data_IF_396417770663
#
_entry.id   IF_396417770663
#
_cell.length_a   1.000
_cell.length_b   1.000
_cell.length_c   1.000
_cell.angle_alpha   90.00
_cell.angle_beta   90.00
_cell.angle_gamma   90.00
#
_symmetry.space_group_name_H-M   'P 1'
#
loop_
_entity.id
_entity.type
_entity.pdbx_description
1 polymer ?
#
# COMPACT_ATOMS: atom_id res chain seq x y z
N UNK A 1 2.35 33.05 -18.51
CA UNK A 1 1.88 31.70 -18.72
C UNK A 1 2.05 31.12 -17.32
N UNK A 2 0.95 30.74 -16.45
CA UNK A 2 1.29 29.80 -15.35
C UNK A 2 1.27 28.69 -15.63
N UNK A 3 2.71 27.80 -14.99
CA UNK A 3 2.51 26.42 -15.14
C UNK A 3 1.57 26.01 -14.37
N UNK A 4 1.22 25.04 -15.06
CA UNK A 4 -0.43 24.53 -14.05
C UNK A 4 0.53 23.17 -13.12
N UNK A 5 1.58 23.69 -12.29
CA UNK A 5 1.96 22.55 -11.37
C UNK A 5 0.87 21.71 -10.41
N UNK A 6 -0.19 22.15 -10.41
CA UNK A 6 -1.49 21.74 -9.65
C UNK A 6 -2.13 20.47 -10.07
N UNK A 7 -2.35 19.63 -11.19
CA UNK A 7 -2.76 18.75 -11.63
C UNK A 7 -2.61 17.55 -10.76
N UNK A 8 -3.43 16.45 -11.01
CA UNK A 8 -3.76 15.41 -10.14
C UNK A 8 -2.66 14.59 -10.17
N UNK A 9 -2.02 14.48 -11.21
CA UNK A 9 -1.38 13.27 -11.93
C UNK A 9 -0.20 13.54 -11.16
N UNK A 10 0.70 14.95 -11.73
CA UNK A 10 2.01 15.55 -11.16
C UNK A 10 2.00 15.83 -9.56
N UNK A 11 0.80 15.92 -8.84
CA UNK A 11 0.98 15.54 -7.00
C UNK A 11 0.80 14.15 -6.40
N UNK A 12 0.15 13.22 -7.53
CA UNK A 12 0.23 12.27 -7.40
C UNK A 12 1.69 11.38 -7.61
N UNK A 13 2.39 11.90 -8.56
CA UNK A 13 3.73 11.00 -8.71
C UNK A 13 4.81 12.28 -7.49
N UNK A 14 4.69 13.10 -7.45
CA UNK A 14 5.87 14.19 -6.39
C UNK A 14 5.14 13.40 -5.29
N UNK A 15 4.09 13.27 -4.63
CA UNK A 15 3.78 12.43 -3.36
C UNK A 15 4.26 10.76 -3.17
N UNK A 16 4.09 10.34 -4.45
CA UNK A 16 5.13 9.00 -4.58
C UNK A 16 6.62 9.27 -3.67
N UNK A 17 7.22 10.17 -5.40
CA UNK A 17 8.54 10.61 -4.74
C UNK A 17 9.15 10.67 -3.51
N UNK A 18 8.00 11.58 -2.83
CA UNK A 18 8.21 12.05 -1.54
C UNK A 18 8.40 10.96 -0.22
N UNK A 19 7.58 9.63 -0.69
CA UNK A 19 7.02 8.83 0.16
C UNK A 19 8.22 7.80 -0.12
N UNK A 20 8.57 7.40 -1.39
CA UNK A 20 10.18 6.39 -1.88
C UNK A 20 11.63 7.54 -1.09
N UNK A 21 11.24 8.68 -1.51
CA UNK A 21 12.87 8.88 -0.33
C UNK A 21 12.76 9.21 0.87
N UNK A 22 12.07 9.58 1.72
CA UNK A 22 11.38 9.79 2.78
C UNK A 22 11.73 8.04 3.79
N UNK A 23 11.29 6.96 3.00
CA UNK A 23 11.50 5.53 3.92
C UNK A 23 12.56 5.39 3.23
N UNK A 24 13.60 5.35 2.58
CA UNK A 24 14.86 5.50 2.47
C UNK A 24 15.73 6.34 2.99
N UNK A 25 15.84 7.30 3.32
CA UNK A 25 16.39 8.86 4.13
C UNK A 25 15.97 8.40 5.76
N UNK A 26 14.95 7.80 6.46
CA UNK A 26 15.12 7.84 7.81
C UNK A 26 15.53 6.35 8.41
N UNK A 27 16.03 5.41 7.58
CA UNK A 27 16.88 4.32 7.73
C UNK A 27 18.09 4.36 7.39
N UNK A 28 18.84 3.82 8.76
CA UNK A 28 20.26 4.11 8.80
C UNK A 28 21.25 3.13 7.54
N UNK A 29 21.71 3.22 6.87
CA UNK A 29 22.54 2.51 5.74
C UNK A 29 23.87 2.64 5.66
N UNK A 30 24.67 2.81 6.86
CA UNK A 30 25.97 2.25 7.51
C UNK A 30 25.32 0.94 8.75
N UNK A 31 26.51 0.12 8.54
CA UNK A 31 26.61 -1.29 9.23
C UNK A 31 25.56 -2.14 8.47
N UNK A 32 25.00 -3.32 8.80
CA UNK A 32 24.37 -4.24 8.68
C UNK A 32 23.64 -4.67 8.87
N UNK A 33 23.03 -4.92 7.78
CA UNK A 33 21.38 -4.91 7.42
C UNK A 33 20.81 -5.64 7.93
N UNK A 34 19.32 -5.59 8.86
CA UNK A 34 18.53 -6.67 9.24
C UNK A 34 18.40 -7.62 8.06
N UNK A 35 18.53 -8.81 8.35
CA UNK A 35 18.14 -9.98 6.95
C UNK A 35 17.27 -11.27 7.86
N UNK A 36 15.79 -11.54 7.18
CA UNK A 36 15.05 -12.03 6.92
C UNK A 36 15.43 -13.72 7.01
N UNK A 37 14.51 -14.20 7.34
CA UNK A 37 15.25 -15.67 7.17
C UNK A 37 15.88 -16.26 6.04
N UNK A 38 14.78 -15.93 5.15
CA UNK A 38 15.28 -16.35 3.47
C UNK A 38 15.59 -15.04 2.87
N UNK A 39 16.84 -14.90 2.66
CA UNK A 39 17.64 -13.55 2.32
C UNK A 39 17.70 -13.39 0.69
N UNK A 40 17.52 -14.15 0.26
CA UNK A 40 17.41 -14.24 -1.79
C UNK A 40 15.78 -13.55 -1.69
N UNK A 41 15.18 -12.66 -2.71
CA UNK A 41 14.26 -12.37 -3.22
C UNK A 41 14.39 -12.83 -4.72
N UNK A 42 12.61 -13.54 -4.16
CA UNK A 42 12.28 -14.40 -5.11
C UNK A 42 12.34 -13.66 -7.15
N UNK A 43 12.56 -12.35 -7.20
CA UNK A 43 12.39 -11.26 -8.58
C UNK A 43 13.66 -10.79 -8.63
N UNK A 44 14.41 -11.35 -8.03
CA UNK A 44 15.96 -10.41 -8.44
C UNK A 44 16.35 -11.42 -9.52
N UNK A 45 16.84 -11.04 -10.31
CA UNK A 45 18.15 -11.84 -11.17
C UNK A 45 19.81 -11.69 -10.60
N UNK A 46 20.37 -12.67 -10.34
CA UNK A 46 21.29 -12.85 -9.70
C UNK A 46 22.30 -11.64 -9.76
N UNK A 47 21.97 -10.80 -11.07
CA UNK A 47 23.00 -9.69 -11.15
C UNK A 47 22.77 -8.36 -10.81
N UNK A 48 21.37 -8.28 -9.86
CA UNK A 48 21.12 -6.57 -9.59
C UNK A 48 21.33 -6.78 -7.84
N UNK A 49 22.89 -6.63 -7.47
CA UNK A 49 22.89 -6.18 -6.04
C UNK A 49 22.36 -4.84 -5.28
N UNK A 50 20.95 -4.63 -6.18
CA UNK A 50 20.01 -3.68 -5.77
C UNK A 50 19.92 -3.36 -4.19
N UNK A 51 20.23 -2.15 -3.70
CA UNK A 51 19.47 -1.82 -2.47
C UNK A 51 18.23 -2.31 -2.06
N UNK A 52 18.14 -3.11 -1.40
CA UNK A 52 16.82 -3.85 -0.85
C UNK A 52 16.12 -3.18 -0.28
N UNK A 53 15.25 -2.64 -1.09
CA UNK A 53 14.27 -1.10 -0.41
C UNK A 53 12.93 -1.94 0.43
N UNK A 54 12.61 -3.01 1.11
CA UNK A 54 11.66 -3.64 1.73
C UNK A 54 12.10 -5.20 1.91
N UNK A 55 11.27 -5.87 3.38
CA UNK A 55 11.47 -7.22 3.04
C UNK A 55 10.38 -7.95 2.60
N UNK A 56 9.76 -9.02 2.77
CA UNK A 56 8.75 -9.74 2.45
C UNK A 56 8.37 -11.03 3.36
N UNK A 57 6.87 -10.81 3.72
CA UNK A 57 7.06 -11.99 4.79
C UNK A 57 5.27 -12.62 4.17
N UNK A 58 5.40 -13.41 3.98
CA UNK A 58 4.22 -14.53 3.43
C UNK A 58 2.91 -14.83 4.40
N UNK A 59 1.71 -14.35 4.31
CA UNK A 59 0.73 -14.85 5.73
C UNK A 59 -0.27 -15.13 4.92
N UNK A 60 -0.91 -16.74 5.65
CA UNK A 60 -1.97 -17.49 5.11
C UNK A 60 -3.16 -17.19 6.42
N UNK A 61 -4.21 -16.99 5.58
CA UNK A 61 -5.47 -16.62 6.39
C UNK A 61 -6.60 -17.79 5.97
N UNK A 62 -7.02 -18.55 6.98
CA UNK A 62 -8.29 -19.34 6.52
C UNK A 62 -9.80 -18.39 6.50
N UNK A 63 -10.49 -18.24 5.83
CA UNK A 63 -11.82 -17.51 5.60
C UNK A 63 -12.69 -18.05 5.36
N UNK A 64 -12.71 -19.49 5.96
CA UNK A 64 -13.48 -20.66 6.06
C UNK A 64 -14.18 -21.14 5.09
N UNK A 65 -15.25 -21.74 5.07
CA UNK A 65 -15.94 -22.61 4.11
C UNK A 65 -16.14 -22.04 2.65
N UNK A 66 -15.65 -22.01 1.61
CA UNK A 66 -16.91 -21.81 0.38
C UNK A 66 -18.16 -22.35 -0.27
N UNK A 67 -18.95 -21.56 -0.72
CA UNK A 67 -20.10 -22.47 -1.20
C UNK A 67 -19.77 -23.96 -1.86
N UNK A 68 -18.66 -24.09 -2.48
CA UNK A 68 -18.23 -25.91 -2.69
C UNK A 68 -18.08 -27.14 -1.78
N UNK A 69 -18.03 -26.25 -0.18
CA UNK A 69 -17.52 -27.22 0.66
C UNK A 69 -15.91 -27.35 1.04
N UNK A 70 -15.32 -26.56 0.28
CA UNK A 70 -13.92 -26.73 0.17
C UNK A 70 -13.44 -24.84 1.43
N UNK A 71 -12.21 -25.41 1.94
CA UNK A 71 -11.83 -24.01 2.96
C UNK A 71 -11.07 -23.21 1.49
N UNK A 72 -11.23 -22.01 2.40
CA UNK A 72 -10.83 -20.81 1.46
C UNK A 72 -9.47 -20.56 1.80
N UNK A 73 -8.63 -20.74 1.10
CA UNK A 73 -7.37 -19.89 2.25
C UNK A 73 -6.64 -18.91 1.28
N UNK A 74 -6.39 -18.03 2.16
CA UNK A 74 -5.96 -16.10 1.27
C UNK A 74 -4.46 -16.83 1.81
N UNK A 75 -3.62 -16.54 1.21
CA UNK A 75 -2.35 -16.29 0.96
C UNK A 75 -1.81 -14.95 0.62
N UNK A 76 -1.49 -13.88 1.29
CA UNK A 76 -0.71 -12.62 1.10
C UNK A 76 0.79 -12.58 1.59
N UNK A 77 1.05 -12.20 0.25
CA UNK A 77 2.34 -11.44 0.16
C UNK A 77 2.47 -9.75 0.77
N UNK A 78 3.10 -9.51 2.35
CA UNK A 78 3.17 -8.60 2.92
C UNK A 78 4.36 -7.69 2.56
N UNK A 79 4.77 -6.80 3.00
CA UNK A 79 5.71 -6.01 3.00
C UNK A 79 6.44 -5.12 4.34
N UNK A 80 7.40 -4.95 4.43
CA UNK A 80 8.33 -4.54 5.70
C UNK A 80 8.98 -3.51 5.22
N UNK A 81 9.11 -2.51 5.66
CA UNK A 81 10.36 -1.03 4.90
C UNK A 81 11.51 -1.61 5.62
N UNK A 82 11.53 -1.75 7.02
CA UNK A 82 12.71 -1.76 8.00
C UNK A 82 12.36 -2.26 9.57
N UNK A 83 13.24 -2.33 9.93
CA UNK A 83 13.22 -2.72 11.67
C UNK A 83 13.22 -2.08 12.58
N UNK A 84 13.34 -2.02 13.81
CA UNK A 84 13.62 -1.59 15.46
C UNK A 84 13.88 -2.21 15.95
N UNK A 85 15.11 -2.50 16.63
CA UNK A 85 15.70 -3.55 18.14
C UNK A 85 15.15 -2.03 18.87
N UNK A 86 14.55 -3.06 20.06
CA UNK A 86 13.97 -2.48 20.95
C UNK A 86 15.03 -2.59 22.01
N UNK A 87 14.91 -1.85 23.25
CA UNK A 87 16.01 -2.23 24.45
C UNK A 87 16.10 -3.53 24.63
N UNK A 88 15.31 -4.44 25.09
CA UNK A 88 14.79 -5.88 25.54
C UNK A 88 15.12 -6.66 24.34
N UNK A 89 15.99 -6.38 23.73
CA UNK A 89 16.36 -6.95 22.02
C UNK A 89 15.33 -7.37 21.00
N UNK A 90 13.98 -7.10 21.31
CA UNK A 90 12.86 -7.56 20.60
C UNK A 90 13.03 -6.50 19.08
N UNK A 91 12.97 -7.39 17.83
CA UNK A 91 13.34 -7.21 16.91
C UNK A 91 11.26 -6.77 16.12
N UNK A 92 11.53 -5.32 16.18
CA UNK A 92 9.58 -4.79 15.62
C UNK A 92 10.07 -4.24 14.03
N UNK A 93 9.48 -5.08 13.28
CA UNK A 93 9.22 -4.62 12.13
C UNK A 93 7.95 -3.70 11.65
N UNK A 94 8.90 -2.86 10.37
CA UNK A 94 7.80 -1.34 9.89
C UNK A 94 7.63 -1.05 8.98
N UNK A 95 6.65 -0.47 9.16
CA UNK A 95 5.62 0.29 7.68
C UNK A 95 6.29 1.84 7.38
N UNK A 96 6.71 2.45 6.65
CA UNK A 96 7.50 3.65 7.01
C UNK A 96 6.45 4.70 5.76
N UNK A 97 5.89 5.62 5.73
CA UNK A 97 5.04 5.89 4.69
C UNK A 97 5.26 7.83 5.43
N UNK A 98 5.13 8.42 4.36
CA UNK A 98 5.19 10.05 4.28
C UNK A 98 3.90 10.54 4.06
N UNK A 99 3.51 11.69 4.74
CA UNK A 99 2.72 12.67 4.86
C UNK A 99 2.94 13.71 4.08
N UNK A 100 2.91 14.67 2.74
CA UNK A 100 3.13 15.67 2.33
C UNK A 100 1.79 16.96 2.09
N UNK A 101 2.11 17.82 2.46
CA UNK A 101 1.30 18.92 2.36
C UNK A 101 1.39 20.02 1.04
N UNK A 102 0.54 20.23 0.16
CA UNK A 102 0.45 20.90 -1.16
C UNK A 102 0.50 22.07 -0.32
N UNK A 103 -0.48 23.16 -1.20
CA UNK A 103 -1.07 24.62 -0.79
C UNK A 103 -2.26 24.00 -0.25
N UNK A 104 -1.68 24.34 1.13
CA UNK A 104 -2.82 24.51 2.45
C UNK A 104 -3.96 25.37 2.37
N UNK A 105 -3.83 26.79 1.34
CA UNK A 105 -4.89 27.04 1.10
C UNK A 105 -5.84 26.86 -0.31
N UNK A 106 -5.72 25.83 -0.70
CA UNK A 106 -6.27 25.51 -2.19
C UNK A 106 -6.48 23.90 -1.48
N UNK A 107 -6.03 23.46 -0.29
CA UNK A 107 -6.42 22.30 -0.29
C UNK A 107 -7.78 21.66 1.35
N UNK A 108 -8.36 22.95 1.18
CA UNK A 108 -9.20 23.12 2.63
C UNK A 108 -7.92 22.35 4.05
N UNK A 109 -7.03 22.72 3.79
CA UNK A 109 -6.25 22.05 4.71
C UNK A 109 -5.36 23.30 6.16
N UNK A 110 -4.65 22.79 6.62
CA UNK A 110 -4.07 23.70 7.57
C UNK A 110 -2.70 23.57 7.41
N UNK A 111 -2.25 25.04 7.39
CA UNK A 111 -0.79 25.14 7.48
C UNK A 111 0.05 24.76 8.49
N UNK A 112 0.96 23.56 8.08
CA UNK A 112 1.74 22.44 9.17
C UNK A 112 2.51 23.27 9.62
N UNK A 113 3.56 24.65 8.73
CA UNK A 113 4.58 25.12 9.79
C UNK A 113 3.48 25.80 10.76
N UNK A 114 2.98 26.44 11.17
CA UNK A 114 1.58 27.07 12.10
C UNK A 114 1.54 25.76 12.96
N UNK A 115 0.86 24.35 12.75
CA UNK A 115 0.24 23.61 13.45
C UNK A 115 1.00 22.49 13.51
N UNK A 116 2.09 21.87 13.33
CA UNK A 116 2.65 20.46 13.60
C UNK A 116 3.13 21.07 14.91
N UNK A 117 3.50 22.07 15.66
CA UNK A 117 4.43 21.87 17.17
C UNK A 117 2.95 21.89 18.18
N UNK A 118 2.15 22.71 18.08
CA UNK A 118 1.01 23.35 19.00
C UNK A 118 0.00 21.86 18.98
N UNK A 119 -0.45 21.45 17.37
CA UNK A 119 -1.85 21.26 17.00
C UNK A 119 -1.93 20.05 15.76
N UNK A 120 -0.81 18.50 16.17
CA UNK A 120 -0.28 17.78 15.59
C UNK A 120 -1.83 17.19 15.14
N UNK A 121 -2.61 16.94 16.46
CA UNK A 121 -3.97 16.05 16.19
C UNK A 121 -4.96 16.77 14.77
N UNK A 122 -4.75 18.22 15.18
CA UNK A 122 -5.68 18.81 14.03
C UNK A 122 -5.34 18.73 12.58
N UNK A 123 -3.99 18.51 11.99
CA UNK A 123 -2.95 18.27 10.90
C UNK A 123 -3.31 16.41 10.78
N UNK A 124 -3.60 15.76 11.94
CA UNK A 124 -4.28 14.31 11.39
C UNK A 124 -5.37 14.48 11.17
N UNK A 125 -6.23 14.82 11.82
CA UNK A 125 -7.35 14.91 11.28
C UNK A 125 -8.38 15.70 10.04
N UNK A 126 -7.57 16.73 10.06
CA UNK A 126 -7.19 17.22 8.28
C UNK A 126 -6.69 16.40 7.33
N UNK A 127 -6.23 16.00 7.42
CA UNK A 127 -5.29 14.55 6.58
C UNK A 127 -6.36 13.28 6.62
N UNK A 128 -7.00 12.99 7.61
CA UNK A 128 -7.62 11.84 7.53
C UNK A 128 -9.06 12.72 6.79
N UNK A 129 -9.30 13.75 7.09
CA UNK A 129 -10.29 14.10 5.99
C UNK A 129 -10.44 13.81 4.37
N UNK A 130 -9.05 14.58 4.28
CA UNK A 130 -8.76 14.46 2.83
C UNK A 130 -8.34 13.57 1.81
N UNK A 131 -7.60 13.06 2.69
CA UNK A 131 -6.74 11.71 2.23
C UNK A 131 -7.09 10.34 2.79
N UNK A 132 -8.83 9.75 3.15
CA UNK A 132 -9.01 9.26 4.32
C UNK A 132 -8.54 7.20 3.61
N UNK A 133 -9.06 7.57 2.05
CA UNK A 133 -8.93 5.97 1.10
C UNK A 133 -7.21 6.10 1.43
N UNK A 134 -6.03 6.94 1.29
CA UNK A 134 -4.65 6.66 0.94
C UNK A 134 -4.86 6.00 2.57
N UNK A 135 -5.06 7.04 3.89
CA UNK A 135 -4.30 6.27 4.97
C UNK A 135 -5.00 5.01 5.56
N UNK A 136 -6.38 4.47 4.61
CA UNK A 136 -7.09 3.57 5.22
C UNK A 136 -5.91 2.43 4.14
N UNK A 137 -5.21 2.22 3.52
CA UNK A 137 -4.65 1.00 2.62
C UNK A 137 -3.41 1.23 3.23
N UNK A 138 -2.90 2.17 3.92
CA UNK A 138 -1.83 2.25 4.48
C UNK A 138 -1.73 1.61 5.90
N UNK A 139 -2.91 2.08 6.48
CA UNK A 139 -3.18 0.94 7.66
C UNK A 139 -3.65 -0.37 7.56
N UNK A 140 -4.29 -0.73 6.33
CA UNK A 140 -4.75 -2.23 6.50
C UNK A 140 -3.41 -2.95 5.84
N UNK A 141 -2.40 -2.67 5.44
CA UNK A 141 -1.37 -2.71 5.05
C UNK A 141 0.10 -3.04 5.82
N UNK A 142 -0.60 -1.92 7.26
CA UNK A 142 1.08 -1.86 8.03
C UNK A 142 0.76 -2.60 9.25
N UNK A 143 1.89 -3.12 9.75
CA UNK A 143 2.30 -3.88 11.25
C UNK A 143 2.31 -3.11 11.86
N UNK A 144 3.27 -1.98 11.87
CA UNK A 144 3.34 -0.38 12.78
C UNK A 144 3.67 0.19 12.31
N UNK A 145 2.95 1.50 11.93
CA UNK A 145 3.38 2.95 10.79
C UNK A 145 4.11 4.05 11.75
N UNK A 146 5.23 4.56 11.08
CA UNK A 146 6.52 4.89 11.23
C UNK A 146 6.47 6.12 10.74
N UNK A 147 6.38 7.37 11.43
CA UNK A 147 7.23 8.79 10.44
C UNK A 147 6.77 9.32 12.12
N UNK A 148 7.27 11.25 11.74
CA UNK A 148 7.40 11.60 12.90
C UNK A 148 7.01 11.27 13.91
N UNK A 149 5.81 10.72 14.21
CA UNK A 149 5.35 10.21 14.85
C UNK A 149 5.07 8.62 14.84
N UNK A 150 5.27 7.56 16.07
CA UNK A 150 5.00 6.74 15.88
C UNK A 150 3.88 6.35 16.28
N UNK A 151 2.78 5.03 15.19
CA UNK A 151 1.77 5.23 15.94
C UNK A 151 1.17 3.18 16.00
N UNK A 152 0.75 2.45 16.43
CA UNK A 152 0.37 1.35 16.56
C UNK A 152 -1.09 0.74 15.52
N UNK A 153 -1.08 0.31 14.54
CA UNK A 153 -2.06 0.15 13.57
C UNK A 153 -3.47 0.10 13.72
N UNK A 154 -3.61 -0.71 15.07
CA UNK A 154 -4.70 -0.98 15.82
C UNK A 154 -5.35 0.03 16.41
N UNK A 155 -4.84 1.68 17.04
CA UNK A 155 -5.28 2.51 17.73
C UNK A 155 -5.10 3.32 16.35
N UNK A 156 -4.73 3.98 15.24
CA UNK A 156 -5.02 4.07 14.19
C UNK A 156 -6.31 3.83 13.26
N UNK A 157 -6.35 2.99 13.03
CA UNK A 157 -7.44 2.17 12.90
C UNK A 157 -9.04 2.47 13.56
N UNK A 158 -8.90 2.88 14.55
CA UNK A 158 -9.88 3.43 15.49
C UNK A 158 -10.04 4.80 15.01
N UNK A 159 -8.60 5.78 15.02
CA UNK A 159 -8.99 7.29 15.01
C UNK A 159 -9.67 7.25 13.42
N UNK A 160 -8.90 6.52 12.13
CA UNK A 160 -9.95 6.32 11.41
C UNK A 160 -11.19 5.82 10.67
N UNK A 161 -11.68 5.17 11.89
CA UNK A 161 -13.48 4.08 11.95
C UNK A 161 -13.46 3.65 11.31
N UNK A 162 -11.95 2.97 11.06
CA UNK A 162 -12.02 1.13 10.04
C UNK A 162 -12.08 0.55 10.72
N UNK A 163 -12.85 -0.63 10.54
CA UNK A 163 -13.67 -1.87 11.11
C UNK A 163 -13.25 -3.45 10.00
N UNK A 164 -12.24 -4.00 11.03
CA UNK A 164 -11.59 -5.11 10.23
C UNK A 164 -12.43 -6.07 9.48
N UNK A 165 -13.11 -6.34 10.65
CA UNK A 165 -14.70 -7.13 10.13
C UNK A 165 -14.92 -6.33 9.10
N UNK A 166 -15.35 -5.50 9.13
CA UNK A 166 -16.16 -5.49 7.58
C UNK A 166 -15.23 -5.34 6.56
N UNK A 167 -13.94 -5.19 6.44
CA UNK A 167 -13.36 -5.45 5.58
C UNK A 167 -12.75 -6.79 4.81
N UNK A 168 -12.60 -7.64 6.30
CA UNK A 168 -13.17 -9.17 6.03
C UNK A 168 -13.92 -9.30 5.03
N UNK A 169 -14.91 -8.99 5.80
CA UNK A 169 -16.54 -9.61 5.02
C UNK A 169 -16.75 -8.99 3.59
N UNK A 170 -16.21 -7.69 3.44
CA UNK A 170 -16.38 -7.64 2.10
C UNK A 170 -15.76 -8.03 0.98
N UNK A 171 -14.06 -8.69 1.52
CA UNK A 171 -13.10 -9.23 0.77
C UNK A 171 -13.68 -10.47 0.59
N UNK A 172 -14.67 -10.95 1.51
CA UNK A 172 -15.33 -12.65 1.52
C UNK A 172 -16.18 -12.36 0.23
N UNK A 173 -17.10 -11.52 0.51
CA UNK A 173 -17.71 -11.18 -0.63
C UNK A 173 -17.46 -11.08 -2.15
N UNK A 174 -16.57 -10.46 -2.51
CA UNK A 174 -15.63 -10.35 -3.91
C UNK A 174 -15.12 -11.86 -4.19
N UNK A 175 -14.66 -12.94 -3.16
CA UNK A 175 -14.37 -13.51 -3.25
C UNK A 175 -15.35 -15.11 -3.80
N UNK A 176 -16.66 -15.32 -3.30
CA UNK A 176 -17.69 -16.05 -3.35
C UNK A 176 -18.09 -15.34 -4.80
N UNK A 177 -17.82 -14.50 -5.18
CA UNK A 177 -18.73 -14.37 -6.30
C UNK A 177 -17.68 -14.61 -7.60
N UNK A 178 -16.02 -14.23 -7.40
CA UNK A 178 -15.16 -14.74 -8.35
C UNK A 178 -15.37 -16.61 -8.32
N UNK A 179 -16.00 -17.15 -7.16
CA UNK A 179 -15.69 -18.47 -6.95
C UNK A 179 -16.82 -19.04 -7.76
N UNK A 180 -17.90 -18.28 -7.83
CA UNK A 180 -18.79 -19.37 -8.17
C UNK A 180 -19.07 -19.35 -10.30
N UNK A 181 -18.35 -18.24 -10.22
CA UNK A 181 -18.34 -17.96 -12.34
C UNK A 181 -17.01 -18.97 -12.83
N UNK A 182 -16.88 -18.71 -14.18
CA UNK A 182 -15.82 -19.74 -14.82
C UNK A 182 -15.12 -19.21 -14.69
N UNK A 183 -13.97 -20.43 -14.81
CA UNK A 183 -12.16 -19.73 -14.98
C UNK A 183 -11.93 -18.82 -16.22
N UNK A 184 -11.26 -17.96 -15.95
CA UNK A 184 -11.04 -16.53 -16.93
C UNK A 184 -10.64 -15.28 -16.05
N UNK A 185 -10.27 -14.72 -16.90
CA UNK A 185 -9.65 -13.35 -16.64
C UNK A 185 -10.95 -11.93 -16.14
N UNK A 186 -10.75 -11.56 -15.24
CA UNK A 186 -11.93 -10.94 -14.21
C UNK A 186 -11.32 -9.12 -14.11
N UNK A 187 -12.16 -8.25 -14.17
CA UNK A 187 -11.92 -6.74 -13.61
C UNK A 187 -12.80 -6.12 -12.74
N UNK A 188 -12.02 -6.00 -11.32
CA UNK A 188 -13.07 -5.18 -10.82
C UNK A 188 -12.88 -3.97 -10.64
N UNK A 189 -14.25 -3.01 -11.12
CA UNK A 189 -13.61 -1.27 -11.61
C UNK A 189 -14.64 -0.72 -10.54
N UNK A 190 -14.04 0.70 -9.51
CA UNK A 190 -14.57 1.61 -8.95
C UNK A 190 -15.36 2.59 -9.76
N UNK A 191 -17.00 2.52 -10.07
CA UNK A 191 -16.82 3.87 -10.84
C UNK A 191 -16.37 5.05 -10.58
N UNK A 192 -16.02 6.24 -11.60
CA UNK A 192 -15.44 7.57 -11.34
C UNK A 192 -16.39 8.41 -10.71
N UNK A 193 -18.18 8.19 -11.26
CA UNK A 193 -18.91 8.90 -10.88
C UNK A 193 -20.05 8.34 -10.19
N UNK A 194 -19.83 7.06 -9.57
CA UNK A 194 -20.78 7.18 -8.67
C UNK A 194 -19.75 5.95 -7.91
N UNK A 195 -20.80 5.80 -6.40
CA UNK A 195 -20.25 5.23 -5.40
C UNK A 195 -20.73 3.54 -5.09
N UNK A 196 -20.03 3.03 -6.97
CA UNK A 196 -20.34 1.65 -6.93
C UNK A 196 -19.05 0.78 -7.43
N UNK A 197 -19.18 -0.44 -7.39
CA UNK A 197 -17.96 -1.11 -7.86
C UNK A 197 -18.56 -1.82 -8.28
N UNK A 198 -17.47 -2.61 -9.82
CA UNK A 198 -18.95 -3.60 -10.97
C UNK A 198 -17.34 -4.69 -11.40
N UNK A 199 -17.66 -5.83 -11.53
CA UNK A 199 -17.09 -6.81 -12.05
C UNK A 199 -17.44 -7.35 -13.42
N UNK A 200 -16.26 -7.09 -13.82
CA UNK A 200 -16.30 -7.18 -15.80
C UNK A 200 -15.97 -8.90 -16.04
N UNK A 201 -16.68 -9.64 -16.41
CA UNK A 201 -15.39 -10.41 -17.03
C UNK A 201 -14.77 -9.91 -18.53
N UNK A 202 -13.55 -10.67 -18.74
CA UNK A 202 -13.02 -10.37 -19.71
C UNK A 202 -12.69 -10.91 -21.10
N UNK A 203 -12.06 -10.70 -22.22
CA UNK A 203 -12.01 -11.85 -23.45
C UNK A 203 -10.26 -12.33 -22.68
N UNK A 204 -10.55 -13.43 -23.68
CA UNK A 204 -8.90 -13.71 -23.50
C UNK A 204 -8.15 -12.97 -24.40
N UNK A 205 -6.86 -13.03 -24.33
CA UNK A 205 -5.95 -12.02 -24.85
C UNK A 205 -6.07 -10.26 -24.19
N UNK A 206 -7.00 -10.12 -23.57
CA UNK A 206 -7.11 -8.75 -22.68
C UNK A 206 -6.05 -7.52 -22.30
N UNK A 207 -4.77 -8.77 -21.86
CA UNK A 207 -3.78 -8.51 -20.90
C UNK A 207 -2.29 -8.97 -21.20
N UNK A 208 -2.62 -9.65 -22.87
CA UNK A 208 -1.38 -10.24 -23.27
C UNK A 208 -0.97 -8.61 -24.28
N UNK A 209 0.34 -8.76 -23.96
CA UNK A 209 0.93 -7.67 -24.79
C UNK A 209 1.49 -7.80 -26.43
N UNK A 210 1.17 -7.14 -26.80
CA UNK A 210 1.66 -7.34 -28.29
C UNK A 210 3.12 -7.36 -28.82
N UNK A 211 3.81 -7.63 -27.69
CA UNK A 211 5.43 -7.68 -27.57
C UNK A 211 5.94 -9.43 -28.44
N UNK A 212 5.03 -9.96 -28.78
CA UNK A 212 5.61 -11.52 -29.13
C UNK A 212 5.42 -11.30 -31.10
N UNK A 213 6.30 -9.32 -31.16
CA UNK A 213 6.04 -9.45 -32.51
C UNK A 213 7.49 -8.73 -33.20
N UNK A 214 8.47 -8.91 -32.33
CA UNK A 214 9.65 -8.86 -32.91
C UNK A 214 10.69 -9.62 -32.41
N UNK A 215 10.44 -10.91 -33.48
CA UNK A 215 11.54 -11.83 -34.58
C UNK A 215 12.73 -10.80 -34.41
N UNK A 216 13.85 -11.31 -33.72
CA UNK A 216 14.71 -11.24 -34.06
C UNK A 216 15.41 -12.06 -35.46
N UNK A 217 14.60 -11.22 -36.82
CA UNK A 217 15.09 -12.27 -38.03
C UNK A 217 16.01 -10.88 -38.72
N UNK A 218 17.49 -11.85 -38.97
CA UNK A 218 18.43 -10.97 -40.08
C UNK A 218 18.75 -10.23 -40.22
N UNK A 219 20.37 -10.48 -39.42
CA UNK A 219 21.54 -10.04 -39.96
C UNK A 219 22.54 -8.93 -39.74
#
# INVERSE_FOLDING_TARGET
MYLIFDNAKDRATEALYINQNFRRQVLRRDGETYKMKHTEYPFDDDNDQNDASCAYKYRKFSLGTGADGKPIELVVRTEHDGVMVRVNGEVQTLTIKAFNEWDSTQSNGVDWRSKLDGQKGAVLATELKNNGCKLVKWTVQAHVILGTQQLRPMEFAQNITLNFDNCWGILRVIIDNLMKRKPGKYLLMKDPHAPIVRLYGLPDGTFDSDDEGRSEDDN
#
